data_IF_886830908640
#
_entry.id   IF_886830908640
#
_cell.length_a   1.000
_cell.length_b   1.000
_cell.length_c   1.000
_cell.angle_alpha   90.00
_cell.angle_beta   90.00
_cell.angle_gamma   90.00
#
_symmetry.space_group_name_H-M   'P 1'
#
loop_
_entity.id
_entity.type
_entity.pdbx_description
1 polymer ?
#
# COMPACT_ATOMS: atom_id res chain seq x y z
N UNK A 1 13.15 -8.46 12.33
CA UNK A 1 12.36 -7.63 10.69
C UNK A 1 11.65 -6.59 11.63
N UNK A 2 12.18 -6.18 10.42
CA UNK A 2 11.34 -4.77 10.06
C UNK A 2 9.90 -4.37 10.73
N UNK A 3 9.47 -3.54 11.05
CA UNK A 3 7.69 -4.17 11.43
C UNK A 3 6.84 -3.29 10.30
N UNK A 4 5.89 -3.68 10.16
CA UNK A 4 5.21 -3.12 8.83
C UNK A 4 3.93 -2.19 9.67
N UNK A 5 4.01 -0.85 9.34
CA UNK A 5 3.48 0.31 10.24
C UNK A 5 2.61 1.16 9.02
N UNK A 6 1.46 1.58 9.75
CA UNK A 6 0.29 2.09 9.02
C UNK A 6 1.33 3.84 8.13
N UNK A 7 0.99 4.12 6.91
CA UNK A 7 1.28 5.16 6.38
C UNK A 7 2.58 4.77 5.41
N UNK A 8 3.59 3.19 5.92
CA UNK A 8 4.58 3.39 4.98
C UNK A 8 4.09 2.36 3.89
N UNK A 9 4.58 2.98 2.49
CA UNK A 9 4.75 2.34 1.03
C UNK A 9 5.95 1.40 0.84
N UNK A 10 4.97 0.43 0.89
CA UNK A 10 5.56 -1.22 0.11
C UNK A 10 5.56 -1.31 -1.37
N UNK A 11 6.62 -2.19 -1.71
CA UNK A 11 6.72 -3.18 -3.31
C UNK A 11 5.96 -3.94 -2.63
N UNK A 12 5.28 -4.25 -3.27
CA UNK A 12 4.28 -5.49 -3.16
C UNK A 12 4.43 -6.94 -4.20
N UNK A 13 4.70 -7.88 -4.04
CA UNK A 13 4.14 -9.02 -4.79
C UNK A 13 2.85 -9.41 -4.91
N UNK A 14 2.01 -8.91 -5.83
CA UNK A 14 0.56 -9.10 -6.02
C UNK A 14 0.16 -10.54 -6.75
N UNK A 15 1.07 -10.99 -7.05
CA UNK A 15 1.10 -12.23 -7.67
C UNK A 15 1.08 -11.75 -9.32
N UNK A 16 0.84 -13.01 -10.27
CA UNK A 16 0.83 -13.02 -11.97
C UNK A 16 0.11 -11.82 -12.16
N UNK A 17 -1.03 -11.36 -12.54
CA UNK A 17 -1.10 -10.67 -13.11
C UNK A 17 -0.99 -9.06 -12.59
N UNK A 18 -1.37 -9.06 -11.25
CA UNK A 18 -0.91 -7.68 -10.60
C UNK A 18 0.41 -7.71 -10.97
N UNK A 19 1.19 -8.29 -10.78
CA UNK A 19 3.01 -8.58 -10.55
C UNK A 19 3.35 -7.35 -9.62
N UNK A 20 4.56 -6.55 -9.48
CA UNK A 20 5.13 -5.84 -8.27
C UNK A 20 4.58 -4.81 -8.40
N UNK A 21 3.51 -4.23 -7.56
CA UNK A 21 2.98 -2.46 -7.29
C UNK A 21 3.66 -1.72 -5.94
N UNK A 22 3.42 -0.58 -5.76
CA UNK A 22 3.55 -0.28 -4.67
C UNK A 22 2.21 -0.23 -4.14
N UNK A 23 2.36 0.08 -2.45
CA UNK A 23 0.42 0.17 -1.60
C UNK A 23 1.31 0.48 -0.69
N UNK A 24 -0.13 1.46 0.16
CA UNK A 24 0.19 2.16 1.45
C UNK A 24 -0.03 1.34 2.80
N UNK A 25 -0.10 1.55 3.61
CA UNK A 25 -0.20 0.36 4.70
C UNK A 25 -1.18 1.04 5.59
N UNK A 26 -2.13 0.52 5.31
CA UNK A 26 -3.58 1.86 6.52
C UNK A 26 -3.87 0.66 7.37
N UNK A 27 -3.23 -0.38 7.71
CA UNK A 27 -4.06 -0.70 9.20
C UNK A 27 -3.26 -0.28 10.48
N UNK A 28 -3.93 -0.98 11.50
CA UNK A 28 -2.96 -0.42 12.54
C UNK A 28 -1.69 -1.06 12.86
N UNK A 29 -0.92 -1.40 13.78
CA UNK A 29 -0.05 -2.15 14.46
C UNK A 29 -0.53 -3.33 15.03
N UNK A 30 -0.27 -4.50 14.57
CA UNK A 30 -0.83 -5.73 14.60
C UNK A 30 -0.64 -6.10 16.52
N UNK A 31 -1.56 -7.00 17.10
CA UNK A 31 -1.61 -7.42 18.77
C UNK A 31 -1.08 -8.93 18.34
N UNK A 32 -0.56 -9.77 19.24
CA UNK A 32 -0.05 -11.18 19.15
C UNK A 32 -1.34 -12.26 18.83
N UNK A 33 -2.44 -11.46 18.97
CA UNK A 33 -3.34 -12.82 18.75
C UNK A 33 -4.19 -12.12 17.68
N UNK A 34 -3.97 -11.42 17.16
CA UNK A 34 -4.62 -11.35 15.87
C UNK A 34 -3.58 -11.73 14.67
N UNK A 35 -4.22 -11.99 13.23
CA UNK A 35 -4.20 -12.40 12.29
C UNK A 35 -2.59 -11.42 11.18
N UNK A 36 -1.71 -12.20 11.19
CA UNK A 36 -0.58 -11.59 10.61
C UNK A 36 -0.72 -11.33 9.20
N UNK A 37 -1.70 -10.46 8.95
CA UNK A 37 -2.06 -9.72 7.72
C UNK A 37 -2.30 -8.23 7.65
N UNK A 38 -2.05 -7.52 6.79
CA UNK A 38 -1.89 -5.76 6.53
C UNK A 38 -2.84 -5.31 5.52
N UNK A 39 -3.43 -4.45 6.18
CA UNK A 39 -4.30 -4.03 5.17
C UNK A 39 -4.13 -3.27 3.60
N UNK A 40 -3.71 -3.31 2.60
CA UNK A 40 -3.07 -2.26 1.93
C UNK A 40 -4.10 -1.19 0.94
N UNK A 41 -3.83 -0.73 0.27
CA UNK A 41 -4.41 0.20 -0.99
C UNK A 41 -3.34 0.53 -1.83
N UNK A 42 -3.54 -0.50 -3.11
CA UNK A 42 -2.03 -0.53 -3.90
C UNK A 42 -2.44 1.22 -4.79
N UNK A 43 -1.40 1.27 -5.40
CA UNK A 43 -0.88 2.43 -6.41
C UNK A 43 -1.02 2.16 -7.48
N UNK A 44 -1.43 3.11 -8.78
CA UNK A 44 -1.73 2.49 -9.74
C UNK A 44 -1.17 3.97 -10.31
N UNK A 45 -0.93 3.46 -12.02
CA UNK A 45 -0.85 4.59 -12.82
C UNK A 45 -1.45 4.48 -14.42
N UNK A 46 -2.76 3.57 -13.88
CA UNK A 46 -3.54 3.80 -14.75
C UNK A 46 -4.78 4.00 -14.39
N UNK A 47 -4.82 5.57 -14.38
CA UNK A 47 -5.78 6.22 -13.91
C UNK A 47 -7.53 5.72 -14.82
N UNK A 48 -8.37 6.11 -13.90
CA UNK A 48 -9.54 5.52 -14.66
C UNK A 48 -10.23 6.97 -14.01
N UNK A 49 -9.98 7.66 -13.50
CA UNK A 49 -10.91 9.09 -12.72
C UNK A 49 -11.55 9.25 -11.98
N UNK A 50 -11.99 8.02 -11.57
CA UNK A 50 -13.17 7.19 -10.56
C UNK A 50 -12.90 8.48 -9.12
N UNK A 51 -13.78 8.48 -8.45
CA UNK A 51 -13.94 9.16 -6.93
C UNK A 51 -13.37 7.99 -6.12
N UNK A 52 -12.83 7.05 -5.96
CA UNK A 52 -12.10 5.74 -5.27
C UNK A 52 -10.21 6.37 -5.40
N UNK A 53 -10.22 6.98 -6.88
CA UNK A 53 -8.43 7.04 -7.01
C UNK A 53 -8.06 7.91 -6.26
N UNK A 54 -7.49 8.01 -5.22
CA UNK A 54 -6.42 9.03 -3.89
C UNK A 54 -5.66 9.78 -4.52
N UNK A 55 -4.83 10.76 -5.02
CA UNK A 55 -3.87 11.21 -5.78
C UNK A 55 -2.79 11.65 -4.82
N UNK A 56 -1.86 11.31 -4.52
CA UNK A 56 -1.20 11.88 -3.11
C UNK A 56 0.75 11.87 -4.02
N UNK A 57 0.37 12.56 -4.39
CA UNK A 57 2.09 13.44 -5.15
C UNK A 57 3.51 13.26 -4.39
N UNK A 58 4.33 12.03 -4.17
CA UNK A 58 5.48 12.19 -3.54
C UNK A 58 6.49 12.20 -4.50
N UNK A 59 7.93 12.52 -4.56
CA UNK A 59 9.27 12.54 -5.08
C UNK A 59 9.18 10.99 -5.79
N UNK A 60 8.91 9.88 -4.75
CA UNK A 60 9.79 8.97 -4.64
C UNK A 60 8.59 7.47 -5.47
N UNK A 61 7.57 8.37 -5.75
CA UNK A 61 6.24 7.63 -6.34
C UNK A 61 6.33 7.87 -7.94
N UNK A 62 6.00 7.41 -9.27
CA UNK A 62 5.84 7.90 -10.18
C UNK A 62 4.08 8.48 -9.92
N UNK A 63 3.71 9.24 -11.09
CA UNK A 63 2.61 10.17 -10.75
C UNK A 63 1.29 9.11 -11.28
N UNK A 64 0.78 8.76 -10.06
CA UNK A 64 -0.87 7.80 -10.24
C UNK A 64 -1.87 8.26 -9.06
N UNK A 65 -2.22 7.57 -8.48
CA UNK A 65 -3.45 7.63 -7.22
C UNK A 65 -3.18 5.76 -6.79
N UNK A 66 -3.63 6.32 -5.40
CA UNK A 66 -4.19 4.81 -4.62
C UNK A 66 -5.75 4.32 -4.91
N UNK A 67 -5.71 3.54 -5.40
CA UNK A 67 -7.49 2.84 -5.81
C UNK A 67 -7.64 2.02 -3.91
N UNK A 68 -8.85 2.86 -3.95
CA UNK A 68 -9.35 2.57 -2.59
C UNK A 68 -9.98 1.54 -2.67
N UNK A 69 -10.57 1.43 -3.89
CA UNK A 69 -11.42 0.15 -4.15
C UNK A 69 -10.72 -1.18 -4.76
N UNK A 70 -9.33 -1.33 -4.48
CA UNK A 70 -8.12 -2.17 -4.51
C UNK A 70 -7.91 -2.67 -3.25
N UNK A 71 -8.47 -2.19 -2.26
CA UNK A 71 -8.16 -2.57 -0.72
C UNK A 71 -8.17 -4.08 -0.82
N UNK A 72 -7.12 -4.85 0.14
CA UNK A 72 -7.12 -5.80 0.63
C UNK A 72 -5.91 -6.12 1.81
N UNK A 73 -6.37 -7.09 2.71
CA UNK A 73 -5.25 -7.36 3.48
C UNK A 73 -4.48 -8.47 2.96
N UNK A 74 -3.05 -8.23 2.92
CA UNK A 74 -1.95 -9.66 2.49
C UNK A 74 -1.00 -9.76 3.57
N UNK A 75 -0.67 -10.96 3.81
CA UNK A 75 0.37 -11.61 4.44
C UNK A 75 1.92 -11.03 4.17
N UNK A 76 2.87 -11.12 5.10
CA UNK A 76 4.25 -10.14 5.10
C UNK A 76 4.99 -10.51 3.92
N UNK A 77 4.61 -12.20 3.38
CA UNK A 77 5.27 -12.42 2.54
C UNK A 77 5.33 -12.12 1.54
N UNK A 78 4.76 -10.97 1.08
CA UNK A 78 4.02 -10.33 -0.06
C UNK A 78 5.22 -9.23 -0.37
N UNK A 79 5.13 -8.56 0.95
CA UNK A 79 5.84 -7.49 1.29
C UNK A 79 7.21 -7.59 0.72
N UNK A 80 8.23 -6.52 -0.40
CA UNK A 80 9.59 -7.02 -0.51
C UNK A 80 10.48 -5.77 -0.14
N UNK A 81 9.81 -4.45 -0.33
CA UNK A 81 10.47 -3.28 -0.07
C UNK A 81 10.06 -2.35 0.56
N UNK A 82 10.31 -1.62 1.53
CA UNK A 82 10.14 0.13 2.10
C UNK A 82 10.37 1.13 0.77
N UNK A 83 9.31 1.60 0.47
CA UNK A 83 9.78 2.56 -0.69
C UNK A 83 9.91 3.81 0.23
N UNK A 84 8.90 4.24 1.44
CA UNK A 84 8.23 5.52 1.57
C UNK A 84 7.78 5.82 3.05
N UNK A 85 7.61 6.94 3.65
CA UNK A 85 6.32 7.06 4.30
C UNK A 85 5.77 8.51 3.89
N UNK A 86 3.93 8.10 3.86
CA UNK A 86 3.22 9.28 3.56
C UNK A 86 2.82 9.83 5.14
N UNK A 87 2.89 12.03 5.30
CA UNK A 87 2.46 12.36 6.03
C UNK A 87 1.32 11.57 6.73
N UNK A 88 1.09 11.92 7.85
CA UNK A 88 -0.22 11.43 8.65
C UNK A 88 -1.21 12.12 8.08
N UNK A 89 -1.05 13.71 7.44
CA UNK A 89 -2.12 14.14 7.12
C UNK A 89 -2.45 13.76 5.46
N UNK A 90 -1.77 13.06 5.16
CA UNK A 90 -1.96 12.48 3.30
C UNK A 90 -2.54 11.03 3.80
N UNK A 91 -2.67 10.35 4.86
CA UNK A 91 -3.53 8.99 4.92
C UNK A 91 -4.82 8.85 5.62
#
# INVERSE_FOLDING_TARGET
MPNIQRGEVWLLDLGMAAKVRPAVVVSIPLLDNERAVYAIVPHTTGLRGGRFEVVIDVPWLEPGAFDVQGMRNLPRSVFMRRRGDLDPAQI
#
